data_IF_700126764098
#
_entry.id   IF_700126764098
#
_cell.length_a   1.000
_cell.length_b   1.000
_cell.length_c   1.000
_cell.angle_alpha   90.00
_cell.angle_beta   90.00
_cell.angle_gamma   90.00
#
_symmetry.space_group_name_H-M   'P 1'
#
loop_
_entity.id
_entity.type
_entity.pdbx_description
1 polymer ?
#
# COMPACT_ATOMS: atom_id res chain seq x y z
N UNK A 1 -15.86 13.22 12.27
CA UNK A 1 -15.00 12.88 11.62
C UNK A 1 -14.70 11.53 12.08
N UNK A 2 -14.06 11.07 13.05
CA UNK A 2 -13.30 9.89 13.82
C UNK A 2 -15.14 8.98 12.97
N UNK A 3 -15.95 9.67 13.59
CA UNK A 3 -16.91 8.44 12.87
C UNK A 3 -16.62 7.66 11.54
N UNK A 4 -16.60 8.68 10.36
CA UNK A 4 -16.09 8.42 9.30
C UNK A 4 -14.86 7.34 8.63
N UNK A 5 -13.99 7.73 9.63
CA UNK A 5 -13.02 7.05 9.70
C UNK A 5 -12.83 5.22 10.35
N UNK A 6 -14.56 5.46 11.19
CA UNK A 6 -14.34 4.06 11.92
C UNK A 6 -13.67 3.77 12.86
N UNK A 7 -14.30 2.99 14.03
CA UNK A 7 -13.77 3.00 15.22
C UNK A 7 -12.42 1.75 15.24
N UNK A 8 -12.30 0.87 14.38
CA UNK A 8 -11.11 -0.12 14.30
C UNK A 8 -11.27 -1.06 15.64
N UNK A 9 -9.53 -1.72 15.84
CA UNK A 9 -9.26 -2.51 16.38
C UNK A 9 -7.87 -2.29 17.47
N UNK A 10 -7.86 -1.70 18.38
CA UNK A 10 -6.48 -1.40 18.75
C UNK A 10 -5.86 -2.62 19.24
N UNK A 11 -6.23 -4.01 19.48
CA UNK A 11 -5.46 -5.16 19.84
C UNK A 11 -4.30 -5.34 18.39
N UNK A 12 -3.14 -5.08 18.63
CA UNK A 12 -1.95 -6.19 18.00
C UNK A 12 -2.47 -7.16 17.83
N UNK A 13 -2.32 -8.52 16.62
CA UNK A 13 -2.39 -9.25 15.95
C UNK A 13 -2.28 -10.87 17.04
N UNK A 14 -2.83 -11.73 17.34
CA UNK A 14 -1.98 -12.81 18.03
C UNK A 14 -0.95 -13.33 18.18
N UNK A 15 -0.10 -13.23 17.58
CA UNK A 15 1.75 -13.45 17.38
C UNK A 15 2.15 -12.23 18.18
N UNK A 16 1.92 -10.67 18.27
CA UNK A 16 2.83 -9.69 18.31
C UNK A 16 3.04 -9.19 17.31
N UNK A 17 3.11 -9.83 15.92
CA UNK A 17 3.34 -8.90 14.74
C UNK A 17 2.64 -7.87 14.36
N UNK A 18 3.18 -7.14 13.29
CA UNK A 18 1.78 -6.40 12.88
C UNK A 18 1.42 -5.38 13.43
N UNK A 19 0.72 -4.34 13.12
CA UNK A 19 0.22 -3.19 13.39
C UNK A 19 -1.35 -3.65 14.07
N UNK A 20 -1.76 -2.55 14.49
CA UNK A 20 -3.05 -2.59 15.45
C UNK A 20 -3.79 -1.97 13.65
N UNK A 21 -5.16 -2.28 14.32
CA UNK A 21 -6.01 -1.88 13.16
C UNK A 21 -6.91 -0.63 13.55
N UNK A 22 -6.13 1.02 13.28
CA UNK A 22 -6.35 2.00 14.20
C UNK A 22 -6.81 2.81 12.78
N UNK A 23 -8.40 3.03 12.43
CA UNK A 23 -8.42 3.95 11.31
C UNK A 23 -7.83 5.28 11.54
N UNK A 24 -7.93 5.64 13.14
CA UNK A 24 -7.36 6.97 13.47
C UNK A 24 -6.40 7.49 13.44
N UNK A 25 -4.77 6.56 12.74
CA UNK A 25 -3.69 6.38 12.34
C UNK A 25 -3.91 7.38 11.34
N UNK A 26 -4.54 6.57 10.39
CA UNK A 26 -5.08 7.39 8.94
C UNK A 26 -5.50 8.90 8.86
N UNK A 27 -6.35 9.38 9.98
CA UNK A 27 -7.12 10.30 10.39
C UNK A 27 -5.58 11.47 10.77
N UNK A 28 -5.14 10.60 11.62
CA UNK A 28 -3.75 11.36 12.35
C UNK A 28 -2.62 12.11 10.94
N UNK A 29 -2.56 11.05 10.16
CA UNK A 29 -1.09 11.25 8.75
C UNK A 29 -1.84 12.31 7.82
N UNK A 30 -3.39 13.00 7.90
CA UNK A 30 -3.96 13.97 6.87
C UNK A 30 -3.78 14.65 8.18
N UNK A 31 -3.67 14.90 9.13
CA UNK A 31 -3.52 15.82 10.16
C UNK A 31 -2.45 16.56 10.15
N UNK A 32 -1.11 15.25 9.92
CA UNK A 32 0.09 15.76 9.89
C UNK A 32 0.72 16.67 8.43
N UNK A 33 0.34 15.92 7.41
CA UNK A 33 0.43 16.65 6.20
C UNK A 33 -0.41 17.48 6.16
N UNK A 34 -1.04 18.35 6.97
CA UNK A 34 -2.17 19.44 6.81
C UNK A 34 -1.29 20.23 7.68
N UNK A 35 -0.68 19.72 8.46
CA UNK A 35 0.27 20.72 9.44
C UNK A 35 2.09 20.50 8.69
N UNK A 36 1.90 20.58 7.74
CA UNK A 36 3.23 20.61 6.54
C UNK A 36 4.06 19.22 6.76
N UNK A 37 3.92 18.63 7.91
CA UNK A 37 4.81 17.46 7.22
C UNK A 37 4.83 16.35 5.64
N UNK A 38 6.06 16.82 5.46
CA UNK A 38 6.23 15.67 4.29
C UNK A 38 5.95 14.51 3.67
N UNK A 39 6.16 14.05 4.70
CA UNK A 39 6.04 12.11 4.53
C UNK A 39 5.14 11.59 5.91
N UNK A 40 4.65 10.94 5.45
CA UNK A 40 3.68 10.21 6.77
C UNK A 40 3.75 8.51 6.18
N UNK A 41 4.28 7.72 6.79
CA UNK A 41 4.54 6.13 6.83
C UNK A 41 3.55 5.72 8.26
N UNK A 42 2.72 4.64 7.55
CA UNK A 42 1.48 4.12 8.38
C UNK A 42 2.35 2.70 8.23
N UNK A 43 1.93 1.71 8.86
CA UNK A 43 1.21 0.45 9.22
C UNK A 43 0.41 0.33 10.07
N UNK A 44 -0.60 -0.68 9.16
CA UNK A 44 -2.22 -1.19 9.60
C UNK A 44 -2.11 -2.94 9.39
N UNK A 45 -2.22 -3.34 10.19
CA UNK A 45 -2.81 -4.64 10.33
C UNK A 45 -1.31 -5.65 10.08
N UNK A 46 -1.84 -6.67 9.71
CA UNK A 46 -0.60 -7.62 9.24
C UNK A 46 -0.45 -8.62 8.10
N UNK A 47 -1.30 -8.62 7.17
CA UNK A 47 -1.19 -8.44 6.14
C UNK A 47 -0.69 -10.30 5.67
N UNK A 48 -0.20 -11.05 6.67
CA UNK A 48 0.78 -11.89 6.53
C UNK A 48 -0.30 -13.26 7.13
N UNK A 49 -0.83 -13.93 6.32
CA UNK A 49 -1.81 -14.99 6.70
C UNK A 49 -1.39 -16.35 5.93
N UNK A 50 -0.60 -16.96 6.65
CA UNK A 50 -0.11 -18.14 6.13
C UNK A 50 -0.72 -19.17 6.76
N UNK A 51 -2.25 -19.05 7.34
CA UNK A 51 -3.68 -19.95 7.97
C UNK A 51 -2.86 -20.47 8.74
N UNK A 52 -3.38 -21.48 9.55
CA UNK A 52 -3.65 -22.45 10.58
C UNK A 52 -4.64 -23.10 11.24
N UNK A 53 -4.66 -24.30 11.69
CA UNK A 53 -5.43 -25.61 11.74
C UNK A 53 -4.85 -24.94 13.44
N UNK A 54 -6.28 -25.01 14.38
CA UNK A 54 -6.42 -25.54 15.74
C UNK A 54 -6.04 -26.63 16.05
N UNK A 55 -6.31 -27.28 17.42
CA UNK A 55 -5.84 -28.82 17.96
C UNK A 55 -6.71 -30.05 16.85
N UNK A 56 -7.93 -29.57 16.77
CA UNK A 56 -9.10 -30.16 16.47
C UNK A 56 -9.08 -30.23 14.74
N UNK A 57 -7.83 -29.77 14.28
CA UNK A 57 -7.87 -29.35 12.59
C UNK A 57 -9.02 -28.24 12.28
N UNK A 58 -9.63 -27.55 12.83
CA UNK A 58 -10.36 -26.37 12.13
C UNK A 58 -9.31 -24.83 11.94
N UNK A 59 -10.16 -24.58 10.63
CA UNK A 59 -8.99 -23.28 10.29
C UNK A 59 -9.44 -21.74 10.98
N UNK A 60 -8.45 -21.84 12.13
CA UNK A 60 -8.82 -20.78 12.99
C UNK A 60 -8.01 -19.41 12.94
N UNK A 61 -7.07 -19.54 12.38
CA UNK A 61 -6.63 -18.60 11.57
C UNK A 61 -6.44 -18.82 10.00
N UNK A 62 -7.76 -18.97 9.78
CA UNK A 62 -7.64 -18.51 7.86
C UNK A 62 -7.56 -17.23 7.34
N UNK A 63 -7.21 -17.46 5.87
CA UNK A 63 -7.07 -15.78 5.01
C UNK A 63 -8.96 -15.58 5.18
N UNK A 64 -9.70 -16.40 4.72
CA UNK A 64 -10.77 -15.49 4.76
C UNK A 64 -11.19 -14.85 6.36
N UNK A 65 -11.04 -15.78 7.21
CA UNK A 65 -11.28 -15.28 8.46
C UNK A 65 -10.60 -14.12 8.76
N UNK A 66 -9.29 -13.49 8.37
CA UNK A 66 -8.66 -12.49 8.57
C UNK A 66 -9.08 -11.14 7.53
N UNK A 67 -9.26 -11.91 6.38
CA UNK A 67 -9.62 -11.02 5.58
C UNK A 67 -11.29 -9.83 5.40
N UNK A 68 -12.35 -11.30 6.19
CA UNK A 68 -13.86 -10.62 6.99
C UNK A 68 -13.57 -9.62 8.19
N UNK A 69 -12.13 -10.16 8.60
CA UNK A 69 -12.30 -8.70 9.73
C UNK A 69 -11.27 -7.44 9.28
N UNK A 70 -10.27 -7.47 8.49
CA UNK A 70 -9.45 -6.21 7.95
C UNK A 70 -9.84 -5.81 7.13
N UNK A 71 -10.36 -5.94 5.98
CA UNK A 71 -11.04 -5.56 4.88
C UNK A 71 -12.11 -4.27 4.92
N UNK A 72 -13.26 -4.75 5.39
CA UNK A 72 -14.11 -4.01 6.42
C UNK A 72 -13.77 -2.39 6.13
N UNK A 73 -12.66 -2.84 7.80
CA UNK A 73 -12.34 -1.34 8.26
C UNK A 73 -11.09 -0.56 7.60
N UNK A 74 -10.44 -1.17 6.60
CA UNK A 74 -9.30 -0.82 5.61
C UNK A 74 -10.42 -0.05 4.62
N UNK A 75 -11.40 -0.59 4.04
CA UNK A 75 -12.12 0.77 3.05
C UNK A 75 -12.78 1.51 3.46
N UNK A 76 -13.17 1.49 4.68
CA UNK A 76 -13.56 2.12 5.23
C UNK A 76 -12.42 3.11 5.37
N UNK A 77 -11.75 3.31 6.13
CA UNK A 77 -10.40 4.25 6.71
C UNK A 77 -9.97 4.30 5.58
N UNK A 78 -9.44 3.94 4.79
CA UNK A 78 -9.21 4.61 3.35
C UNK A 78 -9.83 5.90 2.36
N UNK A 79 -10.97 5.07 1.77
CA UNK A 79 -12.07 6.05 1.74
C UNK A 79 -12.66 7.23 2.35
N UNK A 80 -12.61 6.88 3.56
CA UNK A 80 -12.31 8.06 4.42
C UNK A 80 -11.12 9.19 4.70
N UNK A 81 -9.88 9.07 4.28
CA UNK A 81 -8.99 9.49 3.97
C UNK A 81 -9.14 10.01 2.35
N UNK A 82 -9.32 9.12 1.77
CA UNK A 82 -9.20 9.97 0.16
C UNK A 82 -10.41 11.21 -0.21
N UNK A 83 -11.32 10.73 0.39
CA UNK A 83 -12.26 11.70 0.83
C UNK A 83 -12.05 13.32 1.50
N UNK A 84 -11.56 13.27 3.07
CA UNK A 84 -11.03 14.14 3.87
C UNK A 84 -10.12 14.55 2.94
N UNK A 85 -9.25 14.51 2.04
CA UNK A 85 -8.16 15.14 1.47
C UNK A 85 -8.61 15.66 0.16
N UNK A 86 -9.82 15.09 -0.66
CA UNK A 86 -10.56 16.11 -1.31
C UNK A 86 -11.24 16.84 -0.83
N UNK A 87 -12.46 16.83 0.22
CA UNK A 87 -13.20 17.40 0.81
C UNK A 87 -12.01 19.00 1.31
N UNK A 88 -11.35 18.53 2.01
CA UNK A 88 -9.98 20.01 1.95
C UNK A 88 -9.28 20.33 1.32
N UNK A 89 -9.21 20.49 -0.12
CA UNK A 89 -8.25 20.95 -0.98
C UNK A 89 -7.04 20.46 -0.94
N UNK A 90 -6.70 19.22 -0.48
CA UNK A 90 -5.44 18.48 -0.60
C UNK A 90 -5.51 17.14 -1.06
N UNK A 91 -5.76 16.91 -2.26
CA UNK A 91 -6.15 15.83 -3.11
C UNK A 91 -4.94 16.38 -4.29
N UNK A 92 -4.89 16.96 -4.90
CA UNK A 92 -3.82 17.65 -5.46
C UNK A 92 -2.43 17.82 -5.19
N UNK A 93 -2.33 18.09 -3.93
CA UNK A 93 -0.89 17.91 -3.45
C UNK A 93 -0.22 17.20 -2.11
N UNK A 94 -1.13 16.09 -2.40
CA UNK A 94 -1.14 14.92 -1.23
C UNK A 94 -1.19 13.48 -2.20
N UNK A 95 -0.17 12.99 -2.59
CA UNK A 95 -0.15 11.28 -2.86
C UNK A 95 -0.37 10.71 -1.59
N UNK A 96 -1.01 9.37 -2.21
CA UNK A 96 -1.63 8.41 -1.22
C UNK A 96 -0.80 7.16 -1.99
N UNK A 97 -0.03 6.64 -0.99
CA UNK A 97 0.01 4.99 -1.59
C UNK A 97 0.52 3.77 -0.52
N UNK A 98 -0.71 3.18 -1.00
CA UNK A 98 -0.79 1.32 -0.46
C UNK A 98 -0.90 0.46 -0.92
N UNK A 99 0.47 0.00 -0.30
CA UNK A 99 0.90 -1.15 -0.88
C UNK A 99 1.52 -2.35 0.04
N UNK A 100 2.31 -3.66 -0.67
CA UNK A 100 2.86 -4.37 0.45
C UNK A 100 4.46 -4.75 -0.62
N UNK A 101 5.51 -5.09 0.21
CA UNK A 101 6.66 -6.02 -0.38
C UNK A 101 6.50 -6.60 -1.32
N UNK A 102 5.60 -8.12 -1.61
CA UNK A 102 5.17 -8.28 -2.32
C UNK A 102 3.99 -9.31 -2.32
N UNK A 103 3.19 -10.15 -3.29
CA UNK A 103 2.20 -10.00 -3.30
C UNK A 103 1.82 -12.04 -2.56
N UNK A 104 0.61 -12.59 -2.81
CA UNK A 104 0.32 -13.80 -1.64
C UNK A 104 0.10 -14.44 -3.19
N UNK A 105 0.39 -15.92 -2.82
CA UNK A 105 0.68 -17.33 -3.58
C UNK A 105 -0.59 -17.38 -4.76
N UNK A 106 -1.15 -17.66 -5.71
CA UNK A 106 -2.53 -17.87 -6.23
C UNK A 106 -3.18 -19.16 -5.60
N UNK A 107 -2.70 -20.08 -5.44
CA UNK A 107 -2.97 -21.20 -4.71
C UNK A 107 -3.13 -21.08 -3.50
N UNK A 108 -4.43 -20.89 -2.92
CA UNK A 108 -4.42 -21.37 -1.16
C UNK A 108 -3.69 -22.41 -0.60
N UNK A 109 -3.05 -22.73 0.70
CA UNK A 109 -2.18 -23.95 1.23
C UNK A 109 -3.72 -24.28 2.04
N UNK A 110 -2.98 -25.98 2.21
CA UNK A 110 -3.75 -26.62 3.45
C UNK A 110 -3.94 -25.94 4.21
N UNK A 111 -3.29 -25.15 4.95
CA UNK A 111 -3.24 -24.48 6.30
C UNK A 111 -4.26 -23.31 5.96
N UNK A 112 -5.34 -23.24 5.14
CA UNK A 112 -6.62 -22.38 4.20
C UNK A 112 -5.82 -20.47 5.15
N UNK A 113 -4.69 -20.47 4.06
CA UNK A 113 -3.64 -19.19 3.64
C UNK A 113 -2.63 -19.33 2.55
N UNK A 114 -2.35 -18.31 2.46
CA UNK A 114 -1.48 -17.70 1.38
C UNK A 114 -0.01 -17.29 1.93
N UNK A 115 1.59 -17.72 1.25
CA UNK A 115 2.53 -17.83 1.52
C UNK A 115 2.93 -16.47 0.46
N UNK A 116 4.25 -16.52 0.46
CA UNK A 116 4.51 -15.07 -0.16
C UNK A 116 4.89 -15.47 -1.59
N UNK A 117 4.60 -14.70 -2.68
CA UNK A 117 4.78 -14.55 -4.00
C UNK A 117 5.08 -13.09 -4.53
N UNK A 118 6.60 -13.54 -4.33
CA UNK A 118 7.28 -12.04 -5.16
C UNK A 118 7.05 -11.79 -6.76
N UNK A 119 6.48 -12.55 -7.55
CA UNK A 119 5.85 -12.23 -9.05
C UNK A 119 5.22 -11.38 -9.29
N UNK A 120 4.08 -10.86 -8.20
CA UNK A 120 3.16 -10.02 -8.77
C UNK A 120 2.86 -9.56 -7.22
N UNK A 121 2.77 -8.40 -6.93
CA UNK A 121 2.07 -7.27 -6.31
C UNK A 121 1.19 -6.27 -6.64
N UNK A 122 0.43 -5.16 -5.96
CA UNK A 122 -0.58 -4.32 -6.50
C UNK A 122 -0.59 -3.21 -5.59
N UNK A 123 -0.42 -2.20 -6.03
CA UNK A 123 -0.48 -0.96 -5.38
C UNK A 123 -2.01 0.21 -5.44
N UNK A 124 -2.45 0.83 -4.35
CA UNK A 124 -3.36 1.30 -4.70
C UNK A 124 -3.22 2.72 -4.50
N UNK A 125 -3.24 4.03 -5.41
CA UNK A 125 -2.56 5.32 -5.52
C UNK A 125 -3.87 6.11 -5.88
N UNK A 126 -3.64 7.24 -5.09
CA UNK A 126 -4.66 8.09 -5.29
C UNK A 126 -4.12 9.62 -4.88
N UNK A 127 -4.71 10.83 -4.54
CA UNK A 127 -4.50 11.98 -5.01
C UNK A 127 -3.12 12.80 -5.52
N UNK A 128 -2.52 13.32 -5.28
CA UNK A 128 -0.99 13.97 -5.82
C UNK A 128 -0.89 14.21 -7.70
N UNK A 129 -2.70 15.31 -7.80
CA UNK A 129 -2.38 15.66 -9.35
C UNK A 129 -2.83 14.12 -10.59
N UNK A 130 -2.68 12.83 -9.33
CA UNK A 130 -2.70 12.15 -10.78
C UNK A 130 -4.35 11.37 -11.33
N UNK A 131 -3.76 11.12 -12.36
CA UNK A 131 -5.16 10.31 -13.26
C UNK A 131 -5.68 9.33 -12.42
N UNK A 132 -7.22 9.68 -11.99
CA UNK A 132 -7.53 8.32 -11.12
C UNK A 132 -8.66 7.56 -12.29
N UNK A 133 -9.24 6.82 -11.53
CA UNK A 133 -10.17 5.75 -12.18
C UNK A 133 -9.94 4.73 -13.08
N UNK A 134 -8.48 4.08 -13.19
CA UNK A 134 -7.85 3.49 -14.55
C UNK A 134 -7.45 2.44 -13.27
N UNK A 135 -7.20 1.16 -13.94
CA UNK A 135 -6.41 -0.11 -13.66
C UNK A 135 -4.89 -0.16 -14.51
N UNK A 136 -3.87 -0.31 -13.76
CA UNK A 136 -2.63 -0.24 -14.91
C UNK A 136 -2.08 -1.34 -14.89
N UNK A 137 -1.85 -1.81 -15.59
CA UNK A 137 -1.04 -3.76 -15.67
C UNK A 137 -2.63 -4.67 -15.85
N UNK A 138 -1.89 -5.49 -15.97
CA UNK A 138 -2.44 -6.81 -16.27
C UNK A 138 -2.31 -8.22 -15.41
N UNK A 139 -2.70 -9.12 -14.88
CA UNK A 139 -2.00 -10.57 -14.57
C UNK A 139 -2.47 -11.72 -15.21
N UNK A 140 -1.98 -12.38 -15.31
CA UNK A 140 -2.76 -13.86 -15.88
C UNK A 140 -3.79 -14.09 -14.90
N UNK A 141 -4.57 -15.31 -15.78
CA UNK A 141 -6.48 -15.86 -15.10
C UNK A 141 -6.08 -15.65 -13.49
N UNK A 142 -4.51 -16.63 -13.01
CA UNK A 142 -4.78 -16.89 -11.45
C UNK A 142 -4.24 -16.09 -10.83
N UNK A 143 -3.47 -14.80 -11.33
CA UNK A 143 -2.64 -14.14 -10.76
C UNK A 143 -1.28 -14.22 -10.17
N UNK A 144 -1.06 -15.47 -11.19
CA UNK A 144 0.56 -15.95 -11.16
C UNK A 144 1.36 -15.02 -11.31
N UNK A 145 1.20 -14.18 -12.41
CA UNK A 145 2.30 -13.65 -13.16
C UNK A 145 2.05 -11.76 -13.80
N UNK A 146 2.88 -11.01 -13.84
CA UNK A 146 2.22 -10.16 -14.58
C UNK A 146 2.19 -9.90 -16.11
N UNK A 147 1.49 -9.83 -17.25
CA UNK A 147 1.33 -10.49 -18.48
C UNK A 147 0.90 -9.11 -19.42
N UNK A 148 0.63 -8.38 -18.51
CA UNK A 148 0.39 -7.16 -19.52
C UNK A 148 0.94 -5.53 -18.85
N UNK A 149 1.66 -4.43 -19.19
CA UNK A 149 2.06 -3.24 -18.79
C UNK A 149 2.94 -3.79 -17.61
N UNK A 150 3.60 -4.58 -17.13
CA UNK A 150 4.06 -4.78 -15.82
C UNK A 150 4.33 -3.12 -15.27
N UNK A 151 4.21 -2.72 -13.98
CA UNK A 151 4.90 -1.94 -13.69
C UNK A 151 5.98 -2.40 -12.08
N UNK A 152 6.82 -1.55 -12.01
CA UNK A 152 8.31 -2.22 -11.09
C UNK A 152 7.75 -1.09 -10.13
N UNK A 153 8.62 -1.59 -8.60
CA UNK A 153 8.77 -0.67 -7.01
C UNK A 153 9.46 0.85 -7.83
N UNK A 154 10.35 0.84 -8.60
CA UNK A 154 11.09 1.86 -9.24
C UNK A 154 9.95 2.65 -9.73
N UNK A 155 9.39 1.70 -10.54
CA UNK A 155 8.20 2.82 -11.55
C UNK A 155 7.42 3.94 -10.52
N UNK A 156 6.96 2.91 -9.41
CA UNK A 156 6.20 4.13 -8.65
C UNK A 156 6.87 4.78 -7.99
N UNK A 157 8.24 4.27 -7.10
CA UNK A 157 8.98 5.54 -6.71
C UNK A 157 8.87 6.83 -7.72
N UNK A 158 9.58 6.72 -8.74
CA UNK A 158 10.01 7.42 -10.15
C UNK A 158 8.33 8.57 -9.66
N UNK A 159 7.30 8.14 -10.00
CA UNK A 159 6.12 8.51 -9.69
C UNK A 159 5.87 9.56 -8.57
N UNK A 160 6.49 9.06 -7.38
CA UNK A 160 6.17 10.11 -6.33
C UNK A 160 7.24 10.61 -6.28
N UNK A 161 8.44 10.30 -7.07
CA UNK A 161 9.61 11.95 -6.68
C UNK A 161 9.24 12.86 -7.56
N UNK A 162 8.45 12.13 -8.84
CA UNK A 162 8.03 13.73 -9.68
C UNK A 162 7.26 14.49 -9.43
N UNK A 163 5.59 13.55 -8.74
CA UNK A 163 5.03 14.39 -7.92
C UNK A 163 5.52 15.35 -6.75
N UNK A 164 7.08 14.81 -6.11
CA UNK A 164 7.32 15.77 -4.89
C UNK A 164 8.15 16.79 -5.66
N UNK A 165 8.57 16.92 -6.90
CA UNK A 165 9.29 17.99 -7.96
C UNK A 165 10.58 17.59 -7.78
N UNK A 166 10.83 16.14 -7.61
CA UNK A 166 12.54 15.37 -7.64
C UNK A 166 12.82 15.01 -9.48
N UNK A 167 13.55 15.34 -9.92
CA UNK A 167 13.85 14.79 -11.09
C UNK A 167 14.57 13.29 -10.49
N UNK A 168 13.94 12.30 -10.39
CA UNK A 168 14.71 11.19 -10.27
C UNK A 168 15.60 10.34 -11.37
N UNK A 169 15.80 10.94 -12.41
CA UNK A 169 16.47 10.51 -13.49
C UNK A 169 18.05 11.12 -13.38
N UNK A 170 18.19 12.28 -12.54
CA UNK A 170 19.55 13.37 -12.12
C UNK A 170 19.50 13.25 -11.44
N UNK A 171 18.78 13.43 -9.73
CA UNK A 171 18.64 13.26 -8.52
C UNK A 171 19.97 12.07 -7.91
N UNK A 172 20.72 12.89 -7.09
CA UNK A 172 21.79 11.57 -6.58
C UNK A 172 21.50 11.84 -5.06
N UNK A 173 21.69 11.05 -4.40
CA UNK A 173 22.25 10.68 -2.72
C UNK A 173 23.62 10.33 -2.67
N UNK A 174 24.80 11.04 -2.00
CA UNK A 174 26.03 10.43 -1.87
C UNK A 174 25.75 9.18 -0.56
N UNK A 175 26.42 7.86 -1.71
CA UNK A 175 26.39 6.65 -0.40
C UNK A 175 27.51 7.39 1.10
N UNK A 176 27.34 6.06 1.44
CA UNK A 176 29.02 6.57 3.06
C UNK A 176 30.33 6.85 2.45
N UNK A 177 30.75 6.21 1.53
CA UNK A 177 31.62 6.53 1.07
C UNK A 177 31.81 7.95 0.02
N UNK A 178 31.16 8.71 -0.15
CA UNK A 178 30.85 9.54 -1.04
C UNK A 178 30.18 9.34 -2.31
N UNK A 179 29.90 8.29 -2.85
CA UNK A 179 29.80 7.93 -4.48
C UNK A 179 28.29 8.16 -4.46
N UNK A 180 27.66 8.88 -5.85
CA UNK A 180 26.84 9.24 -6.00
C UNK A 180 25.63 7.66 -5.99
N UNK A 181 24.88 7.91 -6.16
CA UNK A 181 23.62 6.76 -5.81
C UNK A 181 22.32 7.73 -6.46
N UNK A 182 21.80 6.90 -7.72
CA UNK A 182 20.23 7.51 -8.23
C UNK A 182 19.08 7.14 -7.12
N UNK A 183 18.58 7.95 -7.18
CA UNK A 183 17.14 7.56 -6.50
C UNK A 183 16.26 6.33 -6.81
N UNK A 184 16.37 6.05 -7.87
CA UNK A 184 15.74 5.14 -8.52
C UNK A 184 16.64 4.26 -9.37
N UNK A 185 16.46 2.57 -9.98
CA UNK A 185 17.27 2.20 -10.89
C UNK A 185 17.33 2.61 -12.35
N UNK A 186 17.56 2.65 -12.83
CA UNK A 186 18.42 3.27 -14.34
C UNK A 186 17.08 3.29 -15.10
N UNK A 187 16.17 2.25 -15.32
CA UNK A 187 15.52 1.62 -16.25
C UNK A 187 13.38 2.21 -15.59
N UNK A 188 13.89 2.67 -14.09
CA UNK A 188 12.79 3.26 -13.38
C UNK A 188 12.18 3.84 -14.26
N UNK A 189 10.59 5.09 -14.20
CA UNK A 189 10.50 5.63 -15.27
C UNK A 189 9.04 6.17 -14.43
N UNK A 190 8.65 7.23 -14.15
CA UNK A 190 7.29 7.76 -13.58
C UNK A 190 6.32 6.62 -14.75
N UNK A 191 5.11 6.41 -13.76
CA UNK A 191 3.86 5.51 -14.68
C UNK A 191 2.87 6.99 -15.33
N UNK A 192 2.97 6.67 -16.92
CA UNK A 192 2.94 7.74 -17.95
C UNK A 192 1.29 7.82 -17.93
N UNK A 193 0.53 6.99 -17.20
CA UNK A 193 -1.03 6.59 -17.90
C UNK A 193 -1.79 7.48 -16.05
N UNK A 194 -0.58 7.91 -14.85
CA UNK A 194 -0.62 8.52 -13.95
C UNK A 194 -0.56 10.06 -13.74
N UNK A 195 0.47 10.60 -14.92
CA UNK A 195 0.88 11.90 -14.95
C UNK A 195 0.13 12.77 -16.10
N UNK A 196 -0.79 13.94 -15.78
CA UNK A 196 -1.47 14.05 -16.87
C UNK A 196 -0.22 15.61 -17.35
#
# INVERSE_FOLDING_TARGET
TIERYGTGNPKIMMDGNGAPRVPQSLLLARRLVEAGVRVVTLNYSKWDWHGGLNAEGRANNSIFLREAEDFPVFDQCVSALVEDLHLRGLADDCAVVIWGEFGRTPKISAAVGRDHWPQVNCALMAGGSMTHGQVIGATDRIAGEAISRPVTFGDVYATLFQHLGIDSGSATIADLNGRPQYLVEDKAKPIAELIS
#
